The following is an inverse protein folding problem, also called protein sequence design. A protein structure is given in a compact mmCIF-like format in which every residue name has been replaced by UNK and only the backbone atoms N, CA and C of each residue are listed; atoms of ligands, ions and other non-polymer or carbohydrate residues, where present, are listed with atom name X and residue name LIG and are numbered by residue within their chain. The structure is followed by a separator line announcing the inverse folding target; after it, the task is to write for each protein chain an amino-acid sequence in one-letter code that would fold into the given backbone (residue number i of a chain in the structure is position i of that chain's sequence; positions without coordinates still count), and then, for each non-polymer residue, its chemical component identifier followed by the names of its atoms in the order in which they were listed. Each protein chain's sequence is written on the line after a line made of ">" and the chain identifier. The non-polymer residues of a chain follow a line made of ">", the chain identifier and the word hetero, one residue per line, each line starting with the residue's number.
data_IF_351237509427
#
_entry.id   IF_351237509427
#
_cell.length_a   1.000
_cell.length_b   1.000
_cell.length_c   1.000
_cell.angle_alpha   90.00
_cell.angle_beta   90.00
_cell.angle_gamma   90.00
#
_symmetry.space_group_name_H-M   'P 1'
#
loop_
_entity.id
_entity.type
_entity.pdbx_description
1 polymer ?
#
# COMPACT_ATOMS: atom_id res chain seq x y z
N UNK A 1 19.25 -9.51 15.56
CA UNK A 1 18.59 -10.32 15.20
C UNK A 1 19.33 -11.32 14.23
N UNK A 2 18.85 -12.63 13.86
CA UNK A 2 19.08 -13.39 12.82
C UNK A 2 18.12 -13.31 11.87
N UNK A 3 18.44 -12.90 10.70
CA UNK A 3 17.95 -13.08 9.41
C UNK A 3 17.04 -14.07 9.14
N UNK A 4 16.02 -13.83 8.42
CA UNK A 4 15.08 -14.82 7.86
C UNK A 4 15.82 -16.10 6.74
N UNK A 5 15.51 -16.78 7.41
CA UNK A 5 15.42 -18.48 6.27
C UNK A 5 16.29 -18.04 5.27
N UNK A 6 15.37 -17.42 4.43
CA UNK A 6 15.59 -16.96 3.25
C UNK A 6 16.80 -16.18 3.05
N UNK A 7 16.65 -14.85 4.02
CA UNK A 7 17.43 -14.38 3.80
C UNK A 7 19.31 -14.37 3.93
N UNK A 8 19.09 -15.71 4.54
CA UNK A 8 19.94 -16.18 4.65
C UNK A 8 20.47 -17.64 3.50
N UNK A 9 19.74 -17.20 2.62
CA UNK A 9 19.96 -18.70 1.33
C UNK A 9 19.32 -19.98 1.73
N UNK A 10 19.16 -20.10 3.06
CA UNK A 10 18.76 -21.60 3.75
C UNK A 10 17.52 -21.98 2.94
N UNK A 11 16.80 -21.21 2.39
CA UNK A 11 14.85 -21.54 1.41
C UNK A 11 15.04 -20.48 0.59
N UNK A 12 14.69 -21.14 -0.74
CA UNK A 12 13.98 -20.28 -1.41
C UNK A 12 12.79 -19.21 -1.07
N UNK A 13 12.89 -17.80 -1.92
CA UNK A 13 11.76 -17.08 -1.53
C UNK A 13 10.59 -17.86 -1.90
N UNK A 14 10.23 -18.35 -3.49
CA UNK A 14 9.38 -19.36 -3.64
C UNK A 14 8.91 -20.40 -2.02
N UNK A 15 10.07 -21.21 -2.03
CA UNK A 15 9.13 -22.25 -0.88
C UNK A 15 9.15 -21.32 0.44
N UNK A 16 9.69 -20.31 0.85
CA UNK A 16 8.88 -19.44 1.70
C UNK A 16 7.68 -19.06 1.90
N UNK A 17 7.70 -18.68 1.09
CA UNK A 17 6.30 -18.10 0.25
C UNK A 17 5.20 -18.60 0.75
N UNK A 18 5.20 -20.36 0.07
CA UNK A 18 4.67 -21.28 0.07
C UNK A 18 4.35 -21.96 1.54
N UNK A 19 5.38 -21.83 2.20
CA UNK A 19 5.58 -22.15 3.78
C UNK A 19 4.35 -21.16 4.44
N UNK A 20 4.41 -19.97 4.35
CA UNK A 20 3.66 -18.93 4.56
C UNK A 20 2.52 -19.08 4.56
N UNK A 21 1.73 -19.35 3.21
CA UNK A 21 0.97 -19.54 3.03
C UNK A 21 0.64 -20.58 3.49
N UNK A 22 0.88 -21.87 3.64
CA UNK A 22 0.30 -23.20 4.64
C UNK A 22 0.33 -22.63 6.10
N UNK A 23 1.40 -21.99 6.49
CA UNK A 23 0.92 -20.80 8.42
C UNK A 23 -0.34 -20.49 8.22
N UNK A 24 -0.78 -19.41 7.64
CA UNK A 24 -1.89 -18.71 7.12
C UNK A 24 -2.87 -19.81 6.89
N UNK A 25 -3.49 -20.96 6.17
CA UNK A 25 -4.25 -22.07 6.23
C UNK A 25 -4.31 -22.85 6.99
N UNK A 26 -3.41 -22.53 8.00
CA UNK A 26 -3.15 -23.34 9.55
C UNK A 26 -3.73 -22.38 10.81
N UNK A 27 -4.55 -21.39 10.30
CA UNK A 27 -4.74 -19.89 10.60
C UNK A 27 -3.44 -19.18 12.28
N UNK A 28 -2.11 -19.82 11.71
CA UNK A 28 -0.95 -18.65 12.61
C UNK A 28 -1.54 -16.81 11.94
N UNK A 29 -1.26 -16.55 12.78
CA UNK A 29 -1.37 -15.05 13.05
C UNK A 29 0.00 -14.38 13.30
N UNK A 30 1.00 -14.80 13.83
CA UNK A 30 2.14 -14.17 13.31
C UNK A 30 3.27 -15.31 12.42
N UNK A 31 3.47 -14.68 11.46
CA UNK A 31 4.19 -15.07 10.51
C UNK A 31 5.41 -13.80 9.96
N UNK A 32 6.64 -14.06 9.91
CA UNK A 32 7.45 -13.15 9.72
C UNK A 32 7.27 -13.04 8.06
N UNK A 33 6.87 -12.11 7.56
CA UNK A 33 6.60 -11.86 6.35
C UNK A 33 7.50 -10.48 5.64
N UNK A 34 7.83 -10.04 4.50
CA UNK A 34 8.45 -8.82 3.80
C UNK A 34 7.22 -8.64 2.61
N UNK A 35 7.49 -7.75 2.06
CA UNK A 35 7.59 -7.18 0.68
C UNK A 35 7.93 -7.98 -0.70
N UNK A 36 8.68 -8.93 -0.36
CA UNK A 36 9.24 -9.57 -1.29
C UNK A 36 8.44 -11.04 -1.52
N UNK A 37 7.90 -11.57 0.09
CA UNK A 37 7.00 -12.69 0.28
C UNK A 37 5.79 -11.98 -0.29
N UNK A 38 5.40 -11.12 -0.50
CA UNK A 38 3.91 -10.52 -0.34
C UNK A 38 3.70 -10.26 -2.04
N UNK A 39 4.66 -9.93 -2.90
CA UNK A 39 5.03 -9.83 -4.00
C UNK A 39 5.00 -11.26 -4.81
N UNK A 40 5.77 -12.66 -4.57
CA UNK A 40 5.88 -13.65 -4.55
C UNK A 40 4.50 -14.33 -4.40
N UNK A 41 3.88 -14.02 -3.57
CA UNK A 41 2.13 -14.64 -3.42
C UNK A 41 1.29 -14.19 -4.52
N UNK A 42 1.50 -12.91 -4.93
CA UNK A 42 0.37 -11.78 -5.58
C UNK A 42 1.02 -12.21 -7.37
N UNK A 43 2.46 -12.72 -7.42
CA UNK A 43 2.58 -13.09 -9.09
C UNK A 43 2.15 -14.60 -9.16
N UNK A 44 2.36 -15.54 -7.65
CA UNK A 44 1.79 -16.52 -7.96
C UNK A 44 0.08 -17.20 -8.21
N UNK A 45 -0.39 -15.53 -7.64
CA UNK A 45 -1.95 -15.70 -8.09
C UNK A 45 -2.04 -14.50 -9.44
N UNK A 46 -1.57 -14.49 -10.02
CA UNK A 46 -1.78 -13.49 -11.01
C UNK A 46 -2.50 -12.29 -10.91
N UNK A 47 -2.27 -11.83 -9.58
CA UNK A 47 -2.53 -10.26 -9.53
C UNK A 47 -4.29 -10.40 -8.77
N UNK A 48 -4.68 -11.88 -8.85
CA UNK A 48 -6.01 -11.49 -8.68
C UNK A 48 -6.78 -11.27 -7.67
N UNK A 49 -6.16 -10.67 -6.83
CA UNK A 49 -6.50 -10.10 -5.40
C UNK A 49 -7.24 -10.27 -4.41
N UNK A 50 -7.77 -11.95 -5.03
CA UNK A 50 -8.62 -12.49 -4.46
C UNK A 50 -8.15 -13.68 -3.97
N UNK A 51 -7.27 -13.74 -2.80
CA UNK A 51 -6.05 -15.07 -2.32
C UNK A 51 -5.54 -14.68 -0.98
N UNK A 52 -4.84 -16.09 -0.85
CA UNK A 52 -3.65 -15.74 -0.01
C UNK A 52 -3.18 -14.24 0.47
N UNK A 53 -2.84 -13.86 -0.46
CA UNK A 53 -1.70 -11.84 -0.45
C UNK A 53 -3.21 -11.49 0.17
N UNK A 54 -4.18 -11.51 0.12
CA UNK A 54 -5.17 -10.55 1.10
C UNK A 54 -4.73 -11.03 2.81
N UNK A 55 -5.09 -12.66 3.07
CA UNK A 55 -5.11 -12.93 4.38
C UNK A 55 -3.56 -12.86 4.39
N UNK A 56 -1.72 -12.24 4.01
CA UNK A 56 -0.89 -12.20 4.55
C UNK A 56 -0.77 -10.47 4.52
N UNK A 57 -1.97 -9.67 3.79
CA UNK A 57 -1.86 -8.11 4.41
C UNK A 57 -2.41 -8.04 5.66
N UNK A 58 -3.84 -9.05 5.98
CA UNK A 58 -4.61 -8.73 6.91
C UNK A 58 -3.46 -8.96 8.57
N UNK A 59 -2.67 -10.18 8.36
CA UNK A 59 -1.35 -10.36 9.59
C UNK A 59 -0.80 -9.45 9.41
N UNK A 60 0.20 -8.58 8.66
CA UNK A 60 1.05 -7.21 8.19
C UNK A 60 0.40 -6.16 8.82
N UNK A 61 -1.06 -5.95 8.68
CA UNK A 61 -1.36 -5.05 8.56
C UNK A 61 -2.54 -4.79 9.71
N UNK A 62 -3.31 -5.58 9.95
CA UNK A 62 -4.30 -6.21 11.07
C UNK A 62 -4.34 -5.75 12.36
N UNK A 63 -5.09 -5.50 13.12
CA UNK A 63 -5.47 -4.75 15.00
C UNK A 63 -4.27 -5.68 15.52
N UNK A 64 -3.69 -6.53 15.43
CA UNK A 64 -2.07 -6.88 16.32
C UNK A 64 -1.00 -6.92 16.19
N UNK A 65 -1.10 -6.17 14.25
CA UNK A 65 0.06 -5.88 14.12
C UNK A 65 1.15 -5.17 14.79
N UNK A 66 2.48 -5.01 14.43
CA UNK A 66 2.88 -3.98 14.50
C UNK A 66 3.21 -3.03 13.61
N UNK A 67 2.70 -2.33 13.44
CA UNK A 67 2.15 -0.98 12.56
C UNK A 67 3.65 -0.20 12.13
N UNK A 68 4.70 0.21 12.94
CA UNK A 68 5.74 0.98 12.50
C UNK A 68 6.53 0.46 11.71
N UNK A 69 7.33 -1.00 12.06
CA UNK A 69 7.64 -1.93 11.08
C UNK A 69 6.44 -2.06 10.22
N UNK A 70 5.58 -2.48 10.13
CA UNK A 70 4.95 -2.96 8.82
C UNK A 70 4.13 -2.42 7.84
N UNK A 71 5.11 -0.74 8.37
CA UNK A 71 4.14 0.09 7.06
C UNK A 71 5.32 0.40 6.15
N UNK A 72 6.19 0.06 6.60
CA UNK A 72 7.60 -0.29 5.32
C UNK A 72 7.57 -1.10 4.43
N UNK A 73 6.83 -2.14 5.26
CA UNK A 73 6.46 -3.63 4.29
C UNK A 73 5.67 -3.57 3.20
N UNK A 74 4.19 -2.69 3.83
CA UNK A 74 3.27 -2.51 2.75
C UNK A 74 4.18 -1.18 2.00
N UNK A 75 4.50 -0.20 2.49
CA UNK A 75 4.82 0.61 1.43
C UNK A 75 5.97 0.06 0.22
N UNK A 76 7.00 -0.80 0.55
CA UNK A 76 7.92 -1.54 -0.43
C UNK A 76 7.20 -2.24 -1.51
N UNK A 77 6.03 -3.10 -0.56
CA UNK A 77 5.13 -4.16 -1.57
C UNK A 77 4.27 -3.11 -2.68
N UNK A 78 4.18 -1.77 -2.43
CA UNK A 78 3.27 -0.95 -3.36
C UNK A 78 3.95 -0.60 -4.33
N UNK A 79 4.98 -0.26 -3.98
CA UNK A 79 6.54 -0.05 -4.96
C UNK A 79 6.49 -1.45 -5.77
N UNK A 80 6.90 -2.17 -5.37
CA UNK A 80 7.39 -3.39 -6.19
C UNK A 80 5.69 -3.85 -7.27
N UNK A 81 4.82 -3.94 -6.23
CA UNK A 81 3.41 -3.99 -7.28
C UNK A 81 3.41 -2.97 -8.11
N UNK A 82 3.64 -1.49 -8.47
CA UNK A 82 3.19 -0.42 -9.34
C UNK A 82 4.57 -0.69 -10.40
N UNK A 83 5.44 -0.87 -10.16
CA UNK A 83 6.63 -1.26 -10.75
C UNK A 83 6.37 -2.93 -12.11
N UNK A 84 5.80 -3.94 -11.02
CA UNK A 84 5.73 -5.22 -11.66
C UNK A 84 4.41 -4.93 -12.70
N UNK A 85 3.49 -4.53 -12.30
CA UNK A 85 2.49 -4.09 -12.98
C UNK A 85 1.73 -2.95 -13.84
N UNK A 86 1.50 -3.11 -15.08
CA UNK A 86 1.37 -1.76 -16.37
C UNK A 86 -0.51 -1.42 -16.19
N UNK A 87 -1.21 -2.46 -15.45
CA UNK A 87 -2.32 -2.34 -15.91
C UNK A 87 -3.12 -1.37 -14.00
N UNK A 88 -3.30 0.09 -14.37
CA UNK A 88 -3.96 0.94 -13.32
C UNK A 88 -4.89 -0.26 -12.13
N UNK A 89 -6.10 -0.67 -12.75
CA UNK A 89 -6.74 -1.07 -12.00
C UNK A 89 -6.61 -2.68 -11.47
N UNK A 90 -5.10 -2.98 -11.14
CA UNK A 90 -4.50 -4.03 -10.39
C UNK A 90 -3.55 -3.01 -9.44
N UNK A 91 -3.03 -1.81 -9.62
CA UNK A 91 -2.44 -1.46 -8.72
C UNK A 91 -3.27 -0.89 -7.79
N UNK A 92 -4.26 -0.26 -8.05
CA UNK A 92 -5.61 0.04 -7.13
C UNK A 92 -6.11 -0.80 -6.36
N UNK A 93 -6.58 -1.96 -6.44
CA UNK A 93 -6.51 -3.00 -6.10
C UNK A 93 -5.54 -3.62 -5.05
N UNK A 94 -4.41 -3.32 -5.03
CA UNK A 94 -3.76 -3.44 -3.84
C UNK A 94 -3.43 -2.48 -3.18
N UNK A 95 -3.68 -1.26 -3.93
CA UNK A 95 -3.63 0.11 -2.90
C UNK A 95 -5.01 -0.12 -1.88
N UNK A 96 -5.72 -0.37 -2.35
CA UNK A 96 -7.02 -0.55 -1.73
C UNK A 96 -6.98 -1.79 -0.59
N UNK A 97 -6.27 -3.22 -0.79
CA UNK A 97 -6.10 -4.25 -0.19
C UNK A 97 -5.15 -3.59 1.07
N UNK A 98 -4.01 -2.93 1.23
CA UNK A 98 -3.39 -2.21 1.90
C UNK A 98 -3.98 -1.18 2.59
N UNK A 99 -5.02 -0.39 2.07
CA UNK A 99 -5.83 0.51 2.86
C UNK A 99 -6.72 -0.15 3.72
N UNK A 100 -7.64 -1.48 3.30
CA UNK A 100 -8.05 -2.07 3.93
C UNK A 100 -7.72 -2.75 5.28
N UNK A 101 -6.20 -3.64 5.34
CA UNK A 101 -5.77 -4.28 5.99
C UNK A 101 -5.50 -3.21 6.87
N UNK A 102 -4.52 -1.53 6.80
CA UNK A 102 -3.60 -0.84 7.57
C UNK A 102 -5.00 -0.21 8.32
N UNK A 103 -5.99 0.52 7.82
CA UNK A 103 -7.15 1.54 8.00
C UNK A 103 -8.41 0.50 8.82
N UNK A 104 -8.70 -0.11 8.37
CA UNK A 104 -10.08 -1.12 8.71
C UNK A 104 -10.15 -0.84 10.23
N UNK A 105 -8.99 -1.78 10.40
CA UNK A 105 -8.87 -1.77 12.14
C UNK A 105 -9.18 -1.09 12.74
N UNK A 106 -8.13 0.54 12.62
CA UNK A 106 -8.05 1.35 13.10
C UNK A 106 -8.41 2.72 12.42
N UNK A 107 -10.55 2.74 11.88
CA UNK A 107 -11.16 3.74 11.79
C UNK A 107 -10.63 5.71 12.30
N UNK A 108 -9.90 5.49 13.33
CA UNK A 108 -10.16 6.54 14.37
C UNK A 108 -8.82 6.95 13.89
N UNK A 109 -7.63 6.39 13.08
CA UNK A 109 -6.68 6.66 12.84
C UNK A 109 -6.21 6.70 11.49
N UNK A 110 -7.39 6.20 10.60
CA UNK A 110 -7.04 6.25 8.63
C UNK A 110 -6.67 7.25 8.56
N UNK A 111 -6.09 8.43 8.56
CA UNK A 111 -5.90 9.45 8.25
C UNK A 111 -3.90 9.27 8.54
N UNK A 112 -4.44 8.91 9.74
CA UNK A 112 -2.68 9.01 9.95
C UNK A 112 -1.76 7.77 9.58
N UNK A 113 -2.29 7.53 9.18
CA UNK A 113 -2.17 5.62 8.68
C UNK A 113 -1.58 5.72 7.13
N UNK A 114 -2.77 6.83 6.74
CA UNK A 114 -2.96 7.12 5.24
C UNK A 114 -1.51 8.24 4.94
N UNK A 115 -1.27 8.92 6.00
CA UNK A 115 -0.32 9.50 5.75
C UNK A 115 1.17 9.46 5.70
N UNK A 116 1.29 8.41 6.50
CA UNK A 116 2.25 7.74 6.97
C UNK A 116 2.77 6.72 5.89
N UNK A 117 1.53 5.95 5.42
CA UNK A 117 1.55 4.77 4.43
C UNK A 117 2.57 5.52 3.20
N UNK A 118 1.58 7.12 2.70
CA UNK A 118 1.84 7.67 1.50
C UNK A 118 3.37 8.30 1.23
N UNK A 119 3.92 8.70 2.90
CA UNK A 119 5.24 9.49 2.62
C UNK A 119 6.22 8.14 2.83
N UNK A 120 6.33 6.70 2.55
CA UNK A 120 7.44 6.06 2.52
C UNK A 120 7.15 5.02 0.97
N UNK A 121 5.98 5.50 0.38
CA UNK A 121 5.64 4.82 -1.07
C UNK A 121 6.71 5.72 -1.60
N UNK A 122 7.59 5.12 -3.09
CA UNK A 122 8.50 6.13 -3.94
C UNK A 122 7.88 6.32 -4.90
N UNK A 123 7.19 5.42 -5.48
CA UNK A 123 6.68 5.29 -6.97
C UNK A 123 4.85 5.58 -6.93
N UNK A 124 4.38 6.66 -7.77
CA UNK A 124 2.74 6.95 -8.07
C UNK A 124 2.64 7.51 -6.89
N UNK A 125 2.82 8.32 -6.31
CA UNK A 125 2.56 8.87 -4.39
C UNK A 125 0.89 9.85 -5.02
N UNK A 126 1.18 10.52 -6.02
CA UNK A 126 0.26 10.85 -5.94
C UNK A 126 -0.98 10.44 -6.64
N UNK A 127 -1.28 9.12 -7.22
CA UNK A 127 -2.30 8.15 -7.98
C UNK A 127 -2.42 7.46 -6.59
N UNK A 128 -1.60 7.07 -5.76
CA UNK A 128 -1.70 6.26 -4.43
C UNK A 128 -2.71 7.40 -3.47
N UNK A 129 -1.82 8.72 -2.83
CA UNK A 129 -2.82 9.54 -1.93
C UNK A 129 -4.16 9.92 -2.65
N UNK A 130 -4.61 10.27 -4.31
CA UNK A 130 -5.84 10.41 -4.87
C UNK A 130 -6.78 8.78 -4.44
N UNK A 131 -6.04 7.87 -4.75
CA UNK A 131 -7.00 6.91 -4.50
C UNK A 131 -7.14 6.60 -2.91
N UNK A 132 -6.42 6.57 -2.27
CA UNK A 132 -6.68 6.56 -1.03
C UNK A 132 -7.76 7.51 -0.32
N UNK A 133 -7.37 8.71 -0.63
CA UNK A 133 -8.71 9.68 -0.64
C UNK A 133 -10.22 9.36 -0.99
N UNK A 134 -9.95 8.80 -2.29
CA UNK A 134 -11.82 8.10 -3.10
C UNK A 134 -11.93 6.77 -1.90
N UNK A 135 -10.81 6.14 -1.64
CA UNK A 135 -11.32 4.88 -0.66
C UNK A 135 -11.68 5.09 0.60
N UNK A 136 -11.19 6.35 1.28
CA UNK A 136 -11.63 6.84 2.47
C UNK A 136 -13.37 7.44 2.44
N UNK A 137 -13.48 7.94 1.51
CA UNK A 137 -15.01 8.66 1.07
C UNK A 137 -15.59 7.70 0.66
N UNK A 138 -15.27 6.65 0.19
CA UNK A 138 -16.52 5.64 -0.50
C UNK A 138 -16.63 4.85 1.10
N UNK A 139 -15.76 4.56 1.73
CA UNK A 139 -16.05 4.24 3.69
C UNK A 139 -16.57 4.97 4.28
N UNK A 140 -17.05 6.06 3.92
CA UNK A 140 -17.84 6.87 4.86
C UNK A 140 -18.89 7.29 4.39
N UNK A 141 -19.56 7.02 2.81
CA UNK A 141 -20.67 6.89 2.50
C UNK A 141 -21.89 6.81 3.04
N UNK A 142 -22.98 7.23 3.79
CA UNK A 142 -23.81 6.66 4.53
C UNK A 142 -23.64 6.80 5.61
N UNK A 143 -22.19 7.24 6.19
CA UNK A 143 -22.30 7.59 7.82
C UNK A 143 -22.32 8.92 8.09
N UNK A 144 -22.87 9.27 9.61
CA UNK A 144 -23.13 10.38 9.71
C UNK A 144 -22.13 11.66 9.69
N UNK A 145 -20.73 10.95 9.39
CA UNK A 145 -19.65 11.87 9.18
C UNK A 145 -18.70 11.82 7.93
N UNK A 146 -19.53 11.80 7.19
CA UNK A 146 -19.34 11.65 5.44
C UNK A 146 -18.65 13.26 5.45
N UNK A 147 -19.77 14.10 5.61
CA UNK A 147 -19.56 14.98 4.90
C UNK A 147 -18.25 16.22 5.49
N UNK A 148 -17.77 15.21 6.95
CA UNK A 148 -16.94 16.22 7.61
C UNK A 148 -15.56 15.72 7.39
N UNK A 149 -15.63 14.15 6.86
CA UNK A 149 -14.23 13.31 6.68
C UNK A 149 -14.17 13.84 5.01
N UNK A 150 -15.11 14.19 4.45
CA UNK A 150 -14.83 14.73 2.98
C UNK A 150 -14.01 16.42 3.31
N UNK A 151 -14.33 16.97 3.95
CA UNK A 151 -13.52 18.53 4.22
C UNK A 151 -12.53 17.96 4.98
N UNK A 152 -12.55 17.26 5.97
CA UNK A 152 -10.93 17.19 6.39
C UNK A 152 -9.64 16.50 5.56
N UNK A 153 -10.11 15.55 4.70
CA UNK A 153 -9.73 15.17 3.36
C UNK A 153 -9.00 16.21 2.08
N UNK A 154 -9.71 16.76 2.05
CA UNK A 154 -9.37 18.07 1.42
C UNK A 154 -8.44 19.05 1.78
N UNK A 155 -8.76 19.73 3.52
CA UNK A 155 -8.25 20.38 3.96
C UNK A 155 -6.72 19.47 3.87
N UNK A 156 -6.62 18.49 3.97
CA UNK A 156 -5.27 17.42 3.99
C UNK A 156 -4.31 16.86 2.82
N UNK A 157 -5.27 16.95 1.90
CA UNK A 157 -4.33 17.25 0.45
C UNK A 157 -3.85 18.97 0.41
N UNK A 158 -4.02 19.66 1.27
CA UNK A 158 -4.10 21.42 0.67
C UNK A 158 -2.16 21.55 1.79
N UNK A 159 -2.48 20.68 3.04
CA UNK A 159 -1.47 20.32 3.43
C UNK A 159 -0.18 19.50 2.59
N UNK A 160 0.21 20.21 1.71
CA UNK A 160 1.26 18.95 0.70
C UNK A 160 2.74 19.22 1.83
N UNK A 161 3.02 17.82 2.31
CA UNK A 161 4.36 18.21 1.86
C UNK A 161 5.25 18.67 1.06
N UNK A 162 5.84 19.66 1.13
CA UNK A 162 6.79 20.01 0.71
C UNK A 162 7.88 19.94 0.71
N UNK A 163 8.55 18.55 -0.23
CA UNK A 163 9.57 18.06 -0.31
C UNK A 163 9.73 17.19 -1.53
N UNK A 164 9.45 17.42 -2.63
CA UNK A 164 9.99 16.42 -3.99
C UNK A 164 11.15 16.66 -3.76
N UNK A 165 11.82 15.10 -3.87
CA UNK A 165 13.04 14.96 -3.79
C UNK A 165 13.89 15.90 -5.09
N UNK A 166 15.07 16.02 -4.79
CA UNK A 166 15.73 16.47 -6.50
C UNK A 166 15.19 15.68 -7.71
N UNK A 167 15.67 14.68 -7.09
CA UNK A 167 15.58 13.59 -8.27
C UNK A 167 14.13 13.34 -9.01
N UNK A 168 12.87 13.67 -8.34
CA UNK A 168 11.74 13.59 -8.86
C UNK A 168 11.08 15.24 -9.57
N UNK A 169 11.73 16.29 -9.09
CA UNK A 169 11.62 17.63 -9.66
C UNK A 169 12.26 16.92 -11.60
N UNK A 170 12.91 16.45 -12.32
CA UNK A 170 13.11 16.67 -12.96
C UNK A 170 12.14 16.05 -14.21
N UNK A 171 11.69 15.10 -13.48
CA UNK A 171 10.33 14.11 -13.96
C UNK A 171 8.94 14.85 -14.14
N UNK A 172 8.67 15.89 -13.57
CA UNK A 172 7.42 16.22 -13.50
C UNK A 172 7.62 17.76 -14.51
N UNK A 173 8.65 18.32 -14.41
CA UNK A 173 8.89 19.19 -15.55
C UNK A 173 9.14 18.47 -16.83
N UNK A 174 9.44 17.49 -17.08
CA UNK A 174 9.61 16.68 -18.85
C UNK A 174 7.88 16.22 -19.10
N UNK A 175 7.32 16.55 -18.07
CA UNK A 175 5.91 15.93 -18.47
C UNK A 175 5.11 17.16 -19.00
N UNK A 176 5.31 18.17 -18.30
CA UNK A 176 4.99 19.33 -18.41
C UNK A 176 5.01 19.91 -20.00
N UNK A 177 6.33 19.94 -20.44
CA UNK A 177 7.41 19.94 -21.55
C UNK A 177 6.78 19.78 -22.68
N UNK A 178 6.40 18.09 -22.44
CA UNK A 178 5.97 17.09 -23.93
C UNK A 178 4.68 16.83 -23.78
N UNK A 179 4.00 17.42 -22.82
CA UNK A 179 2.06 16.87 -22.95
C UNK A 179 1.36 18.68 -23.07
N UNK A 180 2.30 19.79 -22.86
CA UNK A 180 1.28 20.83 -23.02
C UNK A 180 0.59 20.88 -21.31
N UNK A 181 0.20 22.03 -21.14
CA UNK A 181 -0.65 22.54 -20.06
C UNK A 181 -2.28 22.14 -20.04
N UNK A 182 -2.18 21.23 -19.56
CA UNK A 182 -3.52 20.60 -19.69
C UNK A 182 -4.63 21.37 -18.59
N UNK A 183 -4.57 22.73 -18.81
CA UNK A 183 -5.52 23.44 -17.45
C UNK A 183 -5.37 24.23 -18.89
N UNK A 184 -7.01 24.45 -19.35
CA UNK A 184 -8.23 25.18 -19.58
C UNK A 184 -7.59 26.77 -19.16
N UNK A 185 -7.41 28.10 -19.31
CA UNK A 185 -7.26 29.45 -18.40
C UNK A 185 -9.14 29.52 -18.11
#
# INVERSE_FOLDING_TARGET
>A
MEGRAKDRGLISIEDYTKFIADCLNRDFTYVSMDSQTLLTQAKAEGFNGRGTVKRMLEVVGGKNADLETNLGVAATFLDLVFHETKQEHLRDRYASMVLEAFCAPRQDKAIEVIKALTAQVSLRVFSLIEHAFWWLVGRTVGTPNFRQQVEEAKKSQLIRPVAIPPALRFRATERVRLLGSCFPN
#
